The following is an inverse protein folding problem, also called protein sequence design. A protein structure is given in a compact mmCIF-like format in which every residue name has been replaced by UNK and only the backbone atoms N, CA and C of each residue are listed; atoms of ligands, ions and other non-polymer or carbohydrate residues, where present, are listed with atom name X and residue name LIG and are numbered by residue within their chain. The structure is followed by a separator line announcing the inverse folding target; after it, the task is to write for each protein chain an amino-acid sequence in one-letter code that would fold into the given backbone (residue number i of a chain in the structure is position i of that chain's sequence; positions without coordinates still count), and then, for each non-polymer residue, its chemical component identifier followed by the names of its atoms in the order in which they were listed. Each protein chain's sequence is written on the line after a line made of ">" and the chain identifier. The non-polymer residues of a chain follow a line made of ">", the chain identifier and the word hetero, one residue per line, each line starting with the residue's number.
data_IF_581929897038
#
_entry.id   IF_581929897038
#
_cell.length_a   1.000
_cell.length_b   1.000
_cell.length_c   1.000
_cell.angle_alpha   90.00
_cell.angle_beta   90.00
_cell.angle_gamma   90.00
#
_symmetry.space_group_name_H-M   'P 1'
#
loop_
_entity.id
_entity.type
_entity.pdbx_description
1 polymer ?
#
# COMPACT_ATOMS: atom_id res chain seq x y z
N UNK A 1 -4.95 3.99 11.70
CA UNK A 1 -4.63 3.36 10.86
C UNK A 1 -4.04 4.23 9.71
N UNK A 2 -3.00 4.53 8.65
CA UNK A 2 -3.31 5.24 7.79
C UNK A 2 -3.02 4.18 6.86
N UNK A 3 -3.79 4.39 5.25
CA UNK A 3 -3.44 3.48 3.95
C UNK A 3 -3.94 4.50 2.81
N UNK A 4 -3.49 3.46 1.59
CA UNK A 4 -3.27 4.33 0.34
C UNK A 4 -2.10 5.10 0.07
N UNK A 5 -1.52 6.16 0.87
CA UNK A 5 -0.71 6.90 0.84
C UNK A 5 -1.02 7.47 -1.02
N UNK A 6 -2.35 7.99 -1.08
CA UNK A 6 -2.97 8.73 -2.11
C UNK A 6 -4.51 8.92 -1.22
N UNK A 7 -5.05 9.96 -2.16
CA UNK A 7 -6.72 10.47 -2.15
C UNK A 7 -7.83 9.59 -2.39
N UNK A 8 -8.47 9.31 -1.66
CA UNK A 8 -9.71 8.87 -2.75
C UNK A 8 -10.55 10.24 -2.95
N UNK A 9 -10.35 10.08 -4.45
CA UNK A 9 -11.00 11.25 -5.23
C UNK A 9 -11.82 10.35 -6.54
N UNK A 10 -13.35 11.44 -6.09
CA UNK A 10 -14.39 11.26 -7.34
C UNK A 10 -13.97 11.06 -8.69
N UNK A 11 -14.42 9.71 -9.51
CA UNK A 11 -13.93 9.35 -10.59
C UNK A 11 -14.69 10.16 -11.63
N UNK A 12 -15.07 10.88 -11.48
CA UNK A 12 -15.36 11.81 -12.63
C UNK A 12 -14.95 13.37 -12.69
N UNK A 13 -15.12 13.76 -11.66
CA UNK A 13 -14.34 15.42 -11.47
C UNK A 13 -12.64 15.17 -10.94
N UNK A 14 -12.13 14.11 -10.40
CA UNK A 14 -11.16 14.40 -9.15
C UNK A 14 -10.44 14.99 -8.39
N UNK A 15 -11.93 15.50 -8.03
CA UNK A 15 -11.75 16.16 -7.01
C UNK A 15 -11.79 15.12 -5.81
N UNK A 16 -11.10 15.18 -4.25
CA UNK A 16 -10.94 15.03 -3.21
C UNK A 16 -12.16 15.03 -2.73
N UNK A 17 -12.66 13.16 -1.94
CA UNK A 17 -14.30 13.37 -1.55
C UNK A 17 -14.22 13.59 -0.20
N UNK A 18 -15.01 14.35 0.34
CA UNK A 18 -15.17 14.67 1.33
C UNK A 18 -15.00 13.34 3.03
N UNK A 19 -14.68 13.34 3.64
CA UNK A 19 -15.44 12.06 4.42
C UNK A 19 -16.20 12.61 5.22
N UNK A 20 -17.80 12.47 4.93
CA UNK A 20 -18.93 12.34 6.11
C UNK A 20 -18.97 10.94 6.75
N UNK A 21 -18.72 9.93 6.46
CA UNK A 21 -18.83 8.99 6.81
C UNK A 21 -17.92 7.88 6.16
N UNK A 22 -17.07 6.68 6.54
CA UNK A 22 -16.63 5.47 5.98
C UNK A 22 -16.16 4.72 6.78
N UNK A 23 -15.77 3.36 6.37
CA UNK A 23 -15.85 1.92 6.93
C UNK A 23 -14.65 1.31 6.38
N UNK A 24 -13.47 0.89 7.25
CA UNK A 24 -12.56 0.07 7.12
C UNK A 24 -13.43 -1.45 6.63
N UNK A 25 -13.16 -2.07 5.57
CA UNK A 25 -13.85 -3.46 5.35
C UNK A 25 -12.79 -4.37 5.35
N UNK A 26 -12.81 -5.94 5.43
CA UNK A 26 -11.92 -6.68 4.75
C UNK A 26 -12.34 -6.90 3.53
N UNK A 27 -11.65 -7.10 2.68
CA UNK A 27 -11.95 -7.40 1.22
C UNK A 27 -10.77 -9.20 0.70
N UNK A 28 -11.08 -9.46 -0.30
CA UNK A 28 -10.36 -11.26 -0.41
C UNK A 28 -10.39 -10.57 -1.84
N UNK A 29 -9.02 -10.90 -2.45
CA UNK A 29 -8.91 -10.74 -3.93
C UNK A 29 -9.38 -12.15 -4.64
N UNK A 30 -9.99 -11.61 -5.73
CA UNK A 30 -10.54 -12.65 -6.50
C UNK A 30 -9.92 -13.00 -8.02
N UNK A 31 -9.57 -12.05 -8.37
CA UNK A 31 -8.81 -11.83 -9.44
C UNK A 31 -7.92 -10.69 -9.59
N UNK A 32 -6.74 -11.04 -10.78
CA UNK A 32 -4.91 -10.20 -10.80
C UNK A 32 -5.33 -9.74 -12.71
N UNK A 33 -5.74 -8.79 -12.92
CA UNK A 33 -5.69 -8.24 -14.30
C UNK A 33 -3.64 -7.53 -14.24
N UNK A 34 -2.66 -8.60 -14.80
CA UNK A 34 -1.71 -8.67 -14.82
C UNK A 34 -1.22 -7.36 -15.41
N UNK A 35 -0.21 -6.30 -15.01
CA UNK A 35 0.12 -5.44 -15.39
C UNK A 35 0.82 -5.53 -16.86
N UNK A 36 1.26 -4.18 -17.80
CA UNK A 36 2.28 -4.98 -18.76
C UNK A 36 2.64 -2.83 -18.87
N UNK A 37 3.84 -3.14 -19.63
CA UNK A 37 4.34 -2.24 -20.33
C UNK A 37 3.01 -0.96 -21.25
N UNK A 38 2.82 0.33 -20.45
CA UNK A 38 1.80 1.02 -20.69
C UNK A 38 0.62 0.86 -20.33
N UNK A 39 0.47 -0.45 -19.63
CA UNK A 39 -1.30 -0.58 -19.66
C UNK A 39 -1.05 -1.09 -17.95
N UNK A 40 -1.14 -0.20 -16.84
CA UNK A 40 -1.12 -0.96 -15.56
C UNK A 40 -2.08 -2.03 -14.99
N UNK A 41 -1.94 -3.00 -14.36
CA UNK A 41 -2.68 -3.92 -13.75
C UNK A 41 -3.23 -3.61 -12.63
N UNK A 42 -3.89 -4.68 -12.31
CA UNK A 42 -5.37 -4.20 -11.20
C UNK A 42 -5.35 -5.52 -9.71
N UNK A 43 -5.28 -5.35 -8.84
CA UNK A 43 -5.94 -6.55 -8.17
C UNK A 43 -7.23 -6.14 -8.10
N UNK A 44 -8.90 -7.24 -8.11
CA UNK A 44 -9.70 -7.22 -8.32
C UNK A 44 -10.37 -7.80 -6.74
N UNK A 45 -10.78 -7.10 -5.96
CA UNK A 45 -10.98 -7.51 -4.48
C UNK A 45 -12.56 -7.78 -4.89
N UNK A 46 -13.38 -8.41 -3.67
CA UNK A 46 -14.57 -8.80 -3.12
C UNK A 46 -14.82 -8.46 -1.43
N UNK A 47 -15.68 -7.84 -1.36
CA UNK A 47 -16.19 -7.60 0.23
C UNK A 47 -16.89 -9.05 0.51
N UNK A 48 -15.94 -9.40 2.01
CA UNK A 48 -16.90 -10.65 2.63
C UNK A 48 -17.69 -10.57 2.66
N UNK A 49 -18.51 -11.64 2.62
CA UNK A 49 -20.20 -11.68 3.40
C UNK A 49 -20.21 -11.34 4.57
N UNK A 50 -19.56 -11.66 5.37
CA UNK A 50 -19.56 -11.06 7.05
C UNK A 50 -18.77 -9.36 6.73
N UNK A 51 -19.56 -8.58 6.68
CA UNK A 51 -19.36 -7.46 6.38
C UNK A 51 -18.99 -6.76 7.96
N UNK A 52 -17.86 -7.23 8.90
CA UNK A 52 -17.76 -7.20 9.89
C UNK A 52 -16.75 -5.63 9.79
N UNK A 53 -17.04 -4.77 10.10
CA UNK A 53 -16.29 -3.27 10.18
C UNK A 53 -14.81 -3.71 11.14
N UNK A 54 -14.00 -3.32 10.54
CA UNK A 54 -12.83 -3.44 11.16
C UNK A 54 -12.46 -2.09 11.96
N UNK A 55 -12.57 -1.13 11.59
CA UNK A 55 -12.90 0.48 11.60
C UNK A 55 -13.09 1.69 10.46
N UNK A 56 -13.33 2.64 11.15
CA UNK A 56 -13.98 3.78 10.60
C UNK A 56 -12.99 4.90 9.73
N UNK A 57 -13.21 5.51 9.00
CA UNK A 57 -12.17 6.09 8.27
C UNK A 57 -12.43 7.83 8.80
N UNK A 58 -12.15 8.71 8.96
CA UNK A 58 -12.15 9.86 9.77
C UNK A 58 -11.53 10.65 8.65
N UNK A 59 -10.59 10.81 7.63
CA UNK A 59 -9.96 11.81 7.27
C UNK A 59 -9.24 11.22 6.10
N UNK A 60 -9.64 11.58 4.89
CA UNK A 60 -9.05 11.68 3.14
C UNK A 60 -8.02 12.88 2.83
N UNK A 61 -6.94 12.56 2.46
CA UNK A 61 -5.91 13.62 2.81
C UNK A 61 -5.26 13.55 1.30
N UNK A 62 -4.50 14.44 0.61
CA UNK A 62 -3.85 13.98 -0.48
C UNK A 62 -2.72 13.02 -0.02
N UNK A 63 -2.22 12.78 1.18
CA UNK A 63 -1.09 11.59 1.40
C UNK A 63 -1.99 10.76 1.84
N UNK A 64 -2.96 10.46 2.06
CA UNK A 64 -3.96 8.80 2.32
C UNK A 64 -4.74 9.07 2.97
N UNK A 65 -5.77 8.23 3.36
CA UNK A 65 -7.27 8.25 3.87
C UNK A 65 -6.32 7.51 5.72
N UNK A 66 -6.87 8.33 6.85
CA UNK A 66 -6.75 8.23 8.24
C UNK A 66 -7.93 7.76 9.23
N UNK A 67 -7.88 6.94 10.20
CA UNK A 67 -8.78 6.37 10.63
C UNK A 67 -8.76 5.73 11.75
N UNK A 68 -9.40 5.04 12.63
CA UNK A 68 -9.24 4.31 13.71
C UNK A 68 -9.69 2.85 13.84
N UNK A 69 -8.75 1.56 13.53
CA UNK A 69 -9.43 0.35 14.05
C UNK A 69 -10.34 0.30 15.01
N UNK A 70 -11.27 -0.59 15.19
CA UNK A 70 -12.03 -0.99 16.46
C UNK A 70 -11.60 -1.93 17.46
N UNK A 71 -10.27 -2.98 16.98
CA UNK A 71 -9.64 -3.24 17.45
C UNK A 71 -7.94 -3.50 17.33
N UNK A 72 -7.54 -3.67 18.39
CA UNK A 72 -6.08 -3.81 18.03
C UNK A 72 -5.90 -4.88 17.04
N UNK A 73 -4.83 -4.55 15.79
CA UNK A 73 -4.62 -5.38 14.98
C UNK A 73 -3.10 -5.70 15.15
N UNK A 74 -2.75 -7.12 15.17
CA UNK A 74 -1.23 -7.49 15.03
C UNK A 74 -0.84 -7.99 13.78
N UNK A 75 0.46 -7.72 13.04
CA UNK A 75 0.59 -7.92 12.32
C UNK A 75 1.30 -9.68 12.24
N UNK A 76 1.08 -10.58 11.97
CA UNK A 76 1.14 -11.85 12.55
C UNK A 76 3.39 -11.85 11.41
N UNK A 77 3.47 -11.13 10.74
CA UNK A 77 4.75 -11.45 10.11
C UNK A 77 5.69 -10.18 11.22
N UNK A 78 5.04 -9.35 11.68
CA UNK A 78 5.70 -8.44 12.73
C UNK A 78 4.79 -8.27 14.27
N UNK A 79 4.69 -8.86 14.80
CA UNK A 79 4.03 -8.80 16.03
C UNK A 79 4.37 -8.05 16.93
N UNK A 80 5.79 -7.57 17.16
CA UNK A 80 6.20 -6.68 17.70
C UNK A 80 5.72 -4.83 17.11
N UNK A 81 5.53 -4.92 16.06
CA UNK A 81 5.95 -3.57 15.23
C UNK A 81 7.30 -3.38 14.39
N UNK A 82 7.48 -2.83 13.84
CA UNK A 82 8.94 -2.18 12.89
C UNK A 82 8.86 -0.86 13.19
N UNK A 83 10.17 -0.73 13.78
CA UNK A 83 10.66 0.49 14.04
C UNK A 83 10.84 1.38 12.69
N UNK A 84 10.58 2.53 12.72
CA UNK A 84 10.54 3.18 11.92
C UNK A 84 11.67 3.79 10.89
N UNK A 85 11.68 3.78 9.39
CA UNK A 85 13.30 4.24 9.08
C UNK A 85 13.06 5.91 8.68
N UNK A 86 14.05 6.52 8.83
CA UNK A 86 13.22 8.11 8.32
C UNK A 86 14.33 8.21 6.89
N UNK A 87 13.67 9.28 6.66
CA UNK A 87 14.26 9.70 5.14
C UNK A 87 16.01 9.53 4.86
N UNK A 88 16.52 10.00 6.00
CA UNK A 88 18.08 10.08 5.66
C UNK A 88 18.50 8.88 6.05
N UNK A 89 17.99 7.78 6.33
CA UNK A 89 18.49 6.03 6.26
C UNK A 89 17.76 5.42 5.39
N UNK A 90 16.84 5.98 4.93
CA UNK A 90 16.62 5.97 2.78
C UNK A 90 17.66 5.59 1.94
N UNK A 91 18.47 4.73 1.50
CA UNK A 91 19.14 4.28 0.19
C UNK A 91 18.26 3.66 -0.85
N UNK A 92 19.06 3.98 -2.20
CA UNK A 92 18.78 3.16 -3.29
C UNK A 92 19.72 1.24 -2.83
N UNK A 93 18.53 0.58 -3.61
CA UNK A 93 19.24 -1.12 -3.40
C UNK A 93 17.94 -1.90 -2.85
N UNK A 94 18.25 -2.92 -2.32
CA UNK A 94 16.95 -3.94 -1.68
C UNK A 94 16.41 -3.70 -0.98
N UNK A 95 15.19 -4.09 -0.95
CA UNK A 95 13.84 -3.93 0.01
C UNK A 95 13.08 -4.61 -0.49
N UNK A 96 12.17 -4.54 0.51
CA UNK A 96 11.27 -5.33 0.69
C UNK A 96 9.66 -4.83 0.36
N UNK A 97 8.56 -5.91 0.32
CA UNK A 97 7.12 -4.99 0.19
C UNK A 97 6.05 -5.96 0.94
N UNK A 98 5.32 -5.54 1.30
CA UNK A 98 4.08 -6.67 1.34
C UNK A 98 2.79 -6.49 0.80
N UNK A 99 2.65 -6.42 0.23
CA UNK A 99 1.50 -6.67 -0.78
C UNK A 99 0.21 -7.95 0.01
N UNK A 100 -0.88 -7.56 -0.54
CA UNK A 100 -2.02 -9.19 -0.56
C UNK A 100 -2.20 -9.20 -1.76
N UNK A 101 -1.79 -10.12 -2.29
CA UNK A 101 -2.21 -10.80 -3.69
C UNK A 101 -2.81 -11.59 -4.01
N UNK A 102 -2.82 -12.73 -2.92
CA UNK A 102 -3.35 -14.14 -2.81
C UNK A 102 -4.40 -14.43 -2.14
N UNK A 103 -4.79 -13.48 -0.93
CA UNK A 103 -5.79 -14.03 -0.32
C UNK A 103 -5.34 -14.84 1.02
N UNK A 104 -3.56 -14.80 1.16
CA UNK A 104 -3.26 -15.62 2.23
C UNK A 104 -2.65 -14.55 3.38
N UNK A 105 -2.97 -13.88 3.98
CA UNK A 105 -1.81 -12.98 4.78
C UNK A 105 -0.58 -12.38 4.08
N UNK A 106 -0.52 -11.42 4.22
CA UNK A 106 0.64 -10.50 3.50
C UNK A 106 2.12 -11.29 3.68
N UNK A 107 2.91 -11.57 2.28
CA UNK A 107 3.98 -12.05 2.77
C UNK A 107 5.22 -10.86 2.12
N UNK A 108 6.46 -10.89 2.62
CA UNK A 108 7.19 -10.36 1.93
C UNK A 108 7.83 -10.22 0.79
N UNK A 109 7.70 -9.31 -0.65
CA UNK A 109 8.52 -9.94 -1.87
C UNK A 109 9.40 -8.91 -2.34
N UNK A 110 10.72 -8.98 -2.80
CA UNK A 110 11.48 -7.93 -3.24
C UNK A 110 11.36 -7.42 -4.11
N UNK A 111 11.70 -6.22 -3.33
CA UNK A 111 12.26 -4.99 -4.24
C UNK A 111 13.25 -4.47 -4.72
N UNK A 112 13.30 -3.20 -5.82
CA UNK A 112 14.73 -2.74 -5.75
C UNK A 112 14.28 -1.01 -5.59
N UNK A 113 14.44 -0.35 -4.12
CA UNK A 113 14.52 1.04 -4.19
C UNK A 113 16.07 1.57 -5.31
N UNK A 114 14.82 1.91 -6.90
CA UNK A 114 16.01 2.38 -7.57
C UNK A 114 16.40 4.42 -7.11
N UNK A 115 15.67 5.03 -6.78
CA UNK A 115 16.02 6.09 -6.58
C UNK A 115 15.04 6.69 -5.27
N UNK A 116 15.75 7.30 -3.99
CA UNK A 116 15.26 8.01 -3.15
C UNK A 116 15.20 9.62 -2.73
N UNK A 117 14.69 10.57 -3.15
CA UNK A 117 14.45 11.45 -3.18
C UNK A 117 14.49 12.42 -1.57
N UNK A 118 15.42 13.20 -1.00
CA UNK A 118 14.73 13.78 0.47
C UNK A 118 13.94 14.72 0.08
N UNK A 119 12.65 14.81 0.54
CA UNK A 119 11.81 15.74 0.68
C UNK A 119 11.57 16.88 1.96
N UNK A 120 11.43 17.88 1.65
CA UNK A 120 11.78 18.92 2.57
C UNK A 120 9.70 19.66 2.62
N UNK A 121 9.02 19.24 1.98
CA UNK A 121 7.87 19.46 2.27
C UNK A 121 6.88 17.89 2.11
N UNK A 122 5.50 17.41 2.76
CA UNK A 122 5.13 16.25 2.63
C UNK A 122 4.95 16.29 1.27
N UNK A 123 5.23 15.12 0.53
CA UNK A 123 4.32 14.67 -0.47
C UNK A 123 4.39 13.71 -1.02
N UNK A 124 4.17 13.19 -2.12
CA UNK A 124 3.61 12.01 -2.99
C UNK A 124 5.41 11.35 -3.74
N UNK A 125 5.55 10.26 -3.99
CA UNK A 125 6.57 10.01 -5.06
C UNK A 125 7.88 10.24 -4.62
N UNK A 126 8.34 10.50 -3.59
CA UNK A 126 9.94 10.18 -2.76
C UNK A 126 10.73 9.05 -3.12
N UNK A 127 9.84 7.83 -3.33
CA UNK A 127 11.26 7.16 -3.90
C UNK A 127 10.62 6.20 -5.38
N UNK A 128 11.38 5.65 -6.11
CA UNK A 128 10.73 4.66 -7.11
C UNK A 128 11.51 3.32 -6.75
N UNK A 129 10.40 2.43 -6.96
CA UNK A 129 10.75 0.88 -6.77
C UNK A 129 10.61 0.29 -8.46
N UNK A 130 11.45 -0.69 -7.95
CA UNK A 130 11.18 -1.87 -9.12
C UNK A 130 10.82 -3.45 -8.06
N UNK A 131 9.85 -3.97 -9.16
CA UNK A 131 10.00 -5.50 -8.25
C UNK A 131 10.66 -6.52 -8.86
N UNK A 132 11.67 -7.45 -7.85
CA UNK A 132 12.57 -7.84 -8.16
C UNK A 132 12.44 -9.16 -8.07
N UNK A 133 11.27 -9.95 -7.33
CA UNK A 133 10.52 -11.07 -6.78
C UNK A 133 10.10 -11.77 -7.83
N UNK A 134 10.35 -12.85 -8.45
CA UNK A 134 9.86 -13.29 -9.88
C UNK A 134 8.92 -14.20 -9.50
N UNK A 135 7.88 -14.51 -8.11
CA UNK A 135 6.83 -14.68 -7.86
C UNK A 135 5.86 -13.73 -7.94
N UNK A 136 6.13 -12.43 -7.14
CA UNK A 136 5.07 -11.23 -8.07
C UNK A 136 5.32 -11.05 -9.04
N UNK A 137 6.50 -10.87 -9.93
CA UNK A 137 6.43 -10.50 -11.24
C UNK A 137 5.21 -11.40 -12.18
N UNK A 138 5.49 -12.80 -11.62
CA UNK A 138 4.65 -13.73 -12.82
C UNK A 138 3.26 -13.33 -12.62
N UNK A 139 2.65 -13.31 -10.92
CA UNK A 139 1.48 -12.71 -10.66
C UNK A 139 0.51 -11.56 -11.03
N UNK A 140 1.86 -10.11 -11.02
CA UNK A 140 0.98 -8.83 -11.37
C UNK A 140 2.01 -8.21 -12.51
N UNK A 141 3.23 -8.58 -12.78
CA UNK A 141 3.98 -8.01 -13.75
C UNK A 141 4.55 -6.93 -13.07
N UNK A 142 4.29 -6.49 -12.26
CA UNK A 142 4.70 -5.40 -11.22
C UNK A 142 4.01 -4.94 -10.33
N UNK A 143 4.11 -3.20 -10.27
CA UNK A 143 3.20 -3.20 -9.20
C UNK A 143 2.07 -2.74 -9.65
N UNK A 144 1.17 -2.78 -9.42
CA UNK A 144 -0.51 -3.05 -9.77
C UNK A 144 -1.84 -1.97 -9.41
N UNK A 145 -2.79 -1.44 -9.77
CA UNK A 145 -3.52 -0.77 -8.62
C UNK A 145 -4.39 -2.01 -7.69
N UNK A 146 -4.42 -1.32 -6.73
CA UNK A 146 -5.04 -2.03 -5.50
C UNK A 146 -3.26 -2.45 -4.28
N UNK A 147 -2.36 -2.04 -5.01
CA UNK A 147 -1.24 -2.28 -3.84
C UNK A 147 -0.69 -1.32 -3.02
N UNK A 148 -2.01 -0.04 -3.27
CA UNK A 148 -1.00 1.37 -2.65
C UNK A 148 -1.67 0.99 -1.36
N UNK A 149 -0.27 1.82 -0.35
CA UNK A 149 -0.86 1.29 1.07
C UNK A 149 0.24 0.16 1.53
N UNK A 150 0.73 -0.42 0.62
CA UNK A 150 1.45 -2.17 0.79
C UNK A 150 2.91 -1.05 1.69
N UNK A 151 3.31 -1.47 2.69
CA UNK A 151 4.55 -1.42 3.41
C UNK A 151 5.93 -1.58 2.66
N UNK A 152 6.59 -0.14 2.99
CA UNK A 152 8.13 -0.55 2.25
C UNK A 152 9.17 -1.01 3.34
N UNK A 153 10.22 -2.30 3.18
CA UNK A 153 10.75 -2.58 4.13
C UNK A 153 12.34 -2.57 3.66
N UNK A 154 13.21 -1.57 4.33
CA UNK A 154 14.37 -1.57 4.27
C UNK A 154 15.20 -1.68 5.16
N UNK A 155 16.14 -2.89 5.57
CA UNK A 155 17.03 -2.91 6.37
C UNK A 155 16.45 -2.92 7.92
N UNK A 156 15.22 -3.90 7.62
CA UNK A 156 14.36 -4.01 9.24
C UNK A 156 13.48 -3.11 9.82
N UNK A 157 13.80 -1.37 8.82
CA UNK A 157 12.95 -0.74 9.45
C UNK A 157 11.57 -0.52 8.25
N UNK A 158 10.15 -0.04 8.63
CA UNK A 158 9.38 0.87 7.90
C UNK A 158 9.86 2.28 7.25
N UNK A 159 10.02 2.03 6.08
CA UNK A 159 10.32 3.05 5.41
C UNK A 159 9.59 4.66 4.63
N UNK A 160 8.53 3.75 4.15
CA UNK A 160 7.31 4.40 3.41
C UNK A 160 5.80 2.94 3.18
N UNK A 161 5.53 3.80 1.71
CA UNK A 161 4.64 2.52 1.28
C UNK A 161 4.23 2.73 -0.23
N UNK A 162 3.70 1.67 -1.14
CA UNK A 162 3.71 1.97 -2.31
C UNK A 162 2.11 3.02 -2.32
N UNK A 163 2.58 3.82 -3.73
CA UNK A 163 1.53 5.05 -3.46
C UNK A 163 0.64 4.90 -5.05
N UNK A 164 1.55 4.65 -6.10
CA UNK A 164 1.27 4.81 -7.44
C UNK A 164 2.39 3.46 -8.42
N UNK A 165 1.24 3.69 -9.04
CA UNK A 165 1.98 2.01 -10.46
C UNK A 165 2.99 3.16 -11.54
#
# INVERSE_FOLDING_TARGET
>A
YGALGHAINDGDTGRLLPVKTGALLRAGIVDIAKGRKGAPGELRGSFLRSQVELGDIRENTPLGIYGRLNAAYVNPLYPDGLPIGYQESVESGPASTLPTVDGGGGRAYSVEILQANRQFTPGQKSMILRVTDPELLEKTGGIVQGMSGSPIIQNGRLIGAVTHV
#
